data_IF_707495782091
#
_entry.id   IF_707495782091
#
_cell.length_a   1.000
_cell.length_b   1.000
_cell.length_c   1.000
_cell.angle_alpha   90.00
_cell.angle_beta   90.00
_cell.angle_gamma   90.00
#
_symmetry.space_group_name_H-M   'P 1'
#
loop_
_entity.id
_entity.type
_entity.pdbx_description
1 polymer ?
#
# COMPACT_ATOMS: atom_id res chain seq x y z
N UNK A 1 -30.10 -31.61 8.96
CA UNK A 1 -30.87 -30.54 9.73
C UNK A 1 -29.66 -29.70 10.68
N UNK A 2 -28.36 -30.31 11.58
CA UNK A 2 -27.92 -30.02 12.35
C UNK A 2 -26.28 -29.21 11.18
N UNK A 3 -26.23 -29.66 9.69
CA UNK A 3 -25.14 -29.74 8.93
C UNK A 3 -25.48 -28.25 9.07
N UNK A 4 -27.02 -28.02 8.28
CA UNK A 4 -27.66 -26.89 7.63
C UNK A 4 -27.19 -25.51 8.43
N UNK A 5 -27.71 -25.64 9.87
CA UNK A 5 -26.95 -24.63 10.59
C UNK A 5 -25.76 -24.31 11.10
N UNK A 6 -24.97 -25.37 10.94
CA UNK A 6 -23.67 -25.35 10.58
C UNK A 6 -22.84 -24.33 9.84
N UNK A 7 -23.35 -24.84 8.37
CA UNK A 7 -23.46 -24.31 6.95
C UNK A 7 -23.56 -22.51 7.26
N UNK A 8 -24.47 -22.46 7.70
CA UNK A 8 -25.62 -21.16 7.42
C UNK A 8 -24.35 -20.17 9.00
N UNK A 9 -23.86 -20.41 10.08
CA UNK A 9 -23.03 -20.23 10.87
C UNK A 9 -22.01 -20.02 10.46
N UNK A 10 -20.96 -20.68 9.49
CA UNK A 10 -19.87 -20.55 8.88
C UNK A 10 -20.26 -19.53 7.48
N UNK A 11 -21.23 -19.65 6.88
CA UNK A 11 -21.02 -18.15 5.73
C UNK A 11 -21.44 -16.77 6.37
N UNK A 12 -22.15 -16.97 7.32
CA UNK A 12 -22.06 -15.67 8.32
C UNK A 12 -20.56 -14.88 9.08
N UNK A 13 -20.23 -16.35 9.90
CA UNK A 13 -19.01 -15.58 10.61
C UNK A 13 -17.89 -15.22 9.41
N UNK A 14 -18.36 -16.53 8.40
CA UNK A 14 -17.00 -15.53 7.14
C UNK A 14 -17.27 -14.18 6.35
N UNK A 15 -18.96 -13.61 6.10
CA UNK A 15 -19.21 -12.34 5.73
C UNK A 15 -18.66 -11.53 6.77
N UNK A 16 -19.24 -11.72 7.96
CA UNK A 16 -18.73 -11.17 8.94
C UNK A 16 -17.60 -10.43 8.99
N UNK A 17 -16.49 -11.42 9.03
CA UNK A 17 -15.06 -11.67 9.04
C UNK A 17 -14.03 -10.30 7.90
N UNK A 18 -15.48 -11.17 6.70
CA UNK A 18 -14.49 -9.65 5.31
C UNK A 18 -14.81 -8.90 5.61
N UNK A 19 -16.54 -8.07 6.27
CA UNK A 19 -16.74 -6.86 6.53
C UNK A 19 -15.57 -6.15 7.16
N UNK A 20 -15.31 -6.72 8.39
CA UNK A 20 -14.58 -6.32 9.10
C UNK A 20 -12.86 -6.21 8.82
N UNK A 21 -12.52 -7.22 7.73
CA UNK A 21 -11.02 -6.98 7.00
C UNK A 21 -11.42 -5.68 6.10
N UNK A 22 -12.62 -5.61 5.30
CA UNK A 22 -12.40 -4.79 4.37
C UNK A 22 -11.85 -3.33 5.70
N UNK A 23 -13.47 -3.26 6.43
CA UNK A 23 -13.15 -2.05 7.63
C UNK A 23 -11.85 -1.36 7.95
N UNK A 24 -11.37 -2.58 8.31
CA UNK A 24 -9.83 -2.37 9.08
C UNK A 24 -9.00 -2.21 7.88
N UNK A 25 -8.84 -2.65 6.59
CA UNK A 25 -8.05 -1.98 5.62
C UNK A 25 -8.27 -0.60 5.07
N UNK A 26 -9.80 -0.24 5.11
CA UNK A 26 -10.16 1.30 4.72
C UNK A 26 -9.21 2.25 6.17
N UNK A 27 -9.88 1.62 7.52
CA UNK A 27 -8.89 2.93 8.58
C UNK A 27 -7.49 2.60 8.47
N UNK A 28 -7.03 1.44 7.75
CA UNK A 28 -5.60 1.31 7.82
C UNK A 28 -4.82 2.67 6.86
N UNK A 29 -5.78 2.18 5.52
CA UNK A 29 -5.69 3.77 4.59
C UNK A 29 -5.39 5.06 5.39
N UNK A 30 -6.65 5.56 5.88
CA UNK A 30 -6.36 6.57 6.88
C UNK A 30 -5.82 7.29 7.74
N UNK A 31 -5.15 6.03 8.47
CA UNK A 31 -4.29 5.72 9.21
C UNK A 31 -2.67 6.64 8.80
N UNK A 32 -2.76 5.75 7.29
CA UNK A 32 -1.51 5.42 7.01
C UNK A 32 -1.07 6.67 5.68
N UNK A 33 -2.10 7.70 5.42
CA UNK A 33 -2.22 9.01 5.18
C UNK A 33 -1.83 10.00 6.33
N UNK A 34 -2.85 9.44 7.25
CA UNK A 34 -2.43 11.06 8.55
C UNK A 34 -1.39 10.99 8.72
N UNK A 35 -0.47 9.44 9.16
CA UNK A 35 0.57 9.56 9.82
C UNK A 35 1.65 9.40 8.78
N UNK A 36 1.64 9.59 8.06
CA UNK A 36 2.81 9.96 6.26
C UNK A 36 2.10 11.48 7.03
N UNK A 37 1.42 12.30 6.74
CA UNK A 37 1.39 13.59 7.05
C UNK A 37 1.79 14.35 8.44
N UNK A 38 1.30 13.62 9.53
CA UNK A 38 1.88 14.29 10.63
C UNK A 38 3.50 14.07 10.96
N UNK A 39 3.84 13.50 9.75
CA UNK A 39 5.49 13.13 9.78
C UNK A 39 6.05 14.73 9.92
N UNK A 40 5.03 15.54 9.29
CA UNK A 40 5.59 16.95 9.12
C UNK A 40 5.70 17.28 7.64
N UNK A 41 5.26 18.54 7.25
CA UNK A 41 5.53 19.43 6.10
C UNK A 41 7.15 18.79 5.41
N UNK A 42 8.49 18.77 5.96
CA UNK A 42 9.51 18.55 5.76
C UNK A 42 9.78 17.50 4.89
N UNK A 43 9.84 16.17 5.58
CA UNK A 43 9.53 15.30 5.52
C UNK A 43 8.67 14.46 4.44
N UNK A 44 7.70 14.87 4.52
CA UNK A 44 6.54 14.86 3.43
C UNK A 44 7.22 15.41 1.98
N UNK A 45 7.28 16.50 2.04
CA UNK A 45 7.93 17.49 1.07
C UNK A 45 8.90 17.19 -0.12
N UNK A 46 10.21 16.19 1.42
CA UNK A 46 11.71 15.92 0.67
C UNK A 46 11.28 14.35 -0.06
N UNK A 47 10.35 13.89 0.67
CA UNK A 47 9.57 12.51 -0.23
C UNK A 47 9.05 12.37 -1.52
N UNK A 48 8.48 13.45 -1.47
CA UNK A 48 7.26 14.11 -3.01
C UNK A 48 8.08 14.63 -3.76
N UNK A 49 9.26 15.24 -3.30
CA UNK A 49 10.61 15.94 -4.47
C UNK A 49 11.75 14.90 -4.75
N UNK A 50 11.57 13.21 -4.00
CA UNK A 50 12.55 12.91 -4.31
C UNK A 50 11.56 11.90 -5.36
N UNK A 51 10.71 11.11 -5.08
CA UNK A 51 10.04 10.30 -5.75
C UNK A 51 9.34 11.43 -6.94
N UNK A 52 9.26 12.34 -7.21
CA UNK A 52 8.87 12.96 -8.51
C UNK A 52 9.96 12.81 -9.68
N UNK A 53 11.27 12.33 -9.55
CA UNK A 53 12.03 11.92 -10.30
C UNK A 53 11.68 10.40 -10.52
N UNK A 54 10.97 9.79 -11.78
CA UNK A 54 10.67 8.52 -11.62
C UNK A 54 11.87 7.46 -11.69
N UNK A 55 13.19 7.65 -11.49
CA UNK A 55 14.29 7.45 -11.54
C UNK A 55 14.50 6.71 -10.03
N UNK A 56 14.58 7.39 -9.39
CA UNK A 56 14.10 7.65 -7.93
C UNK A 56 13.04 7.22 -7.39
N UNK A 57 12.25 7.44 -7.64
CA UNK A 57 11.01 6.46 -7.46
C UNK A 57 11.10 5.06 -7.53
N UNK A 58 11.75 4.41 -8.92
CA UNK A 58 12.13 3.43 -9.57
C UNK A 58 13.13 2.64 -8.11
N UNK A 59 14.16 3.65 -7.78
CA UNK A 59 14.83 3.04 -7.05
C UNK A 59 14.33 2.75 -5.29
N UNK A 60 13.52 3.40 -4.65
CA UNK A 60 12.55 3.78 -3.55
C UNK A 60 12.13 2.11 -3.68
N UNK A 61 11.05 1.75 -5.17
CA UNK A 61 10.72 0.87 -4.65
C UNK A 61 11.35 -0.58 -4.90
N UNK A 62 12.29 -0.48 -5.74
CA UNK A 62 13.39 -1.83 -5.55
C UNK A 62 13.73 -2.09 -4.79
N UNK A 63 14.21 -0.72 -3.35
CA UNK A 63 14.95 -1.02 -2.20
C UNK A 63 13.92 -1.32 -0.93
N UNK A 64 12.43 -0.82 -0.90
CA UNK A 64 11.60 -1.20 -0.43
C UNK A 64 11.47 -2.49 -0.37
N UNK A 65 10.98 -2.92 -1.27
CA UNK A 65 10.60 -4.54 -1.41
C UNK A 65 11.95 -5.49 -1.30
N UNK A 66 12.84 -5.40 -1.42
CA UNK A 66 14.25 -5.85 -0.90
C UNK A 66 14.22 -5.42 0.59
N UNK A 67 13.93 -4.93 1.43
CA UNK A 67 14.31 -4.75 2.66
C UNK A 67 13.00 -5.33 3.27
N UNK A 68 11.80 -5.35 2.59
CA UNK A 68 10.27 -6.12 3.11
C UNK A 68 10.44 -7.35 2.86
N UNK A 69 10.97 -7.82 1.94
CA UNK A 69 11.44 -9.00 0.82
C UNK A 69 9.54 -9.39 0.65
N UNK A 70 9.03 -8.38 0.14
CA UNK A 70 7.79 -8.65 -0.45
C UNK A 70 6.71 -7.23 -1.08
N UNK A 71 6.83 -7.96 -2.81
CA UNK A 71 6.18 -6.66 -3.66
C UNK A 71 5.18 -6.88 -3.53
N UNK A 72 4.00 -7.45 -2.82
CA UNK A 72 2.93 -7.35 -2.51
C UNK A 72 2.72 -6.39 -1.15
N UNK A 73 3.54 -6.28 -0.25
CA UNK A 73 3.35 -5.60 0.55
C UNK A 73 3.61 -4.31 0.33
N UNK A 74 4.85 -4.04 -0.67
CA UNK A 74 5.35 -2.89 -0.78
C UNK A 74 4.35 -1.64 -1.74
N UNK A 75 3.49 -2.75 -3.07
CA UNK A 75 2.54 -2.58 -3.57
C UNK A 75 1.13 -1.91 -2.90
N UNK A 76 1.08 -2.58 -2.32
CA UNK A 76 -0.31 -2.25 -1.25
C UNK A 76 0.20 -1.27 -0.60
N UNK A 77 1.37 -0.81 0.18
CA UNK A 77 2.03 0.44 0.72
C UNK A 77 1.62 1.83 0.09
N UNK A 78 2.01 1.32 -1.33
CA UNK A 78 1.90 2.75 -2.05
C UNK A 78 0.71 2.74 -2.46
N UNK A 79 -0.44 2.10 -2.85
CA UNK A 79 -1.60 1.99 -3.43
C UNK A 79 -2.33 2.49 -1.40
N UNK A 80 -2.23 2.36 -0.83
CA UNK A 80 -2.57 2.77 0.62
C UNK A 80 -2.44 4.04 0.85
N UNK A 81 -0.80 4.71 0.31
CA UNK A 81 -0.54 6.33 0.33
C UNK A 81 -0.99 7.03 -0.39
N UNK A 82 -1.13 6.52 -1.79
CA UNK A 82 -1.90 7.36 -3.00
C UNK A 82 -3.58 7.47 -2.48
N UNK A 83 -4.38 6.29 -2.04
CA UNK A 83 -5.65 6.33 -1.72
C UNK A 83 -5.79 7.48 -0.19
N UNK A 84 -4.85 7.39 0.60
CA UNK A 84 -4.70 8.25 2.38
C UNK A 84 -4.57 9.72 1.55
N UNK A 85 -4.12 10.06 0.13
CA UNK A 85 -3.82 11.59 -0.35
C UNK A 85 -2.36 11.93 0.24
N UNK A 86 -1.36 11.17 0.54
CA UNK A 86 0.23 11.22 0.83
C UNK A 86 0.84 11.88 -0.32
N UNK A 87 0.41 11.54 -1.85
CA UNK A 87 1.13 11.82 -2.74
C UNK A 87 0.19 13.05 -3.22
N UNK A 88 -0.34 13.96 -2.67
CA UNK A 88 -1.29 15.01 -3.24
C UNK A 88 -2.74 14.70 -3.38
N UNK A 89 -3.67 15.52 -3.55
CA UNK A 89 -5.09 15.53 -3.68
C UNK A 89 -5.67 15.18 -5.40
N UNK A 90 -4.36 15.41 -6.18
CA UNK A 90 -4.92 15.69 -8.17
C UNK A 90 -4.05 13.60 -8.17
N UNK A 91 -5.43 13.20 -8.52
CA UNK A 91 -5.52 11.43 -8.40
C UNK A 91 -4.55 11.40 -9.96
N UNK A 92 -4.18 12.12 -10.62
CA UNK A 92 -3.11 12.10 -12.07
C UNK A 92 -1.91 12.43 -11.49
N UNK A 93 -1.45 12.98 -10.55
CA UNK A 93 -0.50 13.56 -10.44
C UNK A 93 0.12 12.15 -9.22
N UNK A 94 -0.66 11.85 -8.15
CA UNK A 94 -0.20 10.79 -7.66
C UNK A 94 -0.15 9.57 -7.91
N UNK A 95 -0.77 8.77 -9.14
CA UNK A 95 -0.91 8.02 -9.94
C UNK A 95 0.79 8.45 -11.02
N UNK A 96 0.91 9.24 -11.15
CA UNK A 96 2.32 9.23 -12.04
C UNK A 96 3.08 8.97 -11.23
N UNK A 97 3.69 9.43 -10.08
CA UNK A 97 4.26 9.10 -8.93
C UNK A 97 4.50 7.77 -8.60
N UNK A 98 3.63 7.16 -8.47
CA UNK A 98 3.32 5.85 -7.61
C UNK A 98 3.65 5.07 -8.61
N UNK A 99 3.88 4.47 -9.91
CA UNK A 99 4.02 4.06 -11.28
C UNK A 99 5.59 3.64 -11.16
N UNK A 100 6.41 4.55 -10.89
CA UNK A 100 8.04 4.13 -11.04
C UNK A 100 8.29 3.10 -9.56
N UNK A 101 7.36 3.82 -8.26
CA UNK A 101 7.76 2.80 -7.52
C UNK A 101 7.22 1.75 -7.29
N UNK A 102 6.12 1.40 -7.92
CA UNK A 102 5.43 -0.16 -8.09
C UNK A 102 5.93 -0.74 -9.22
N UNK A 103 6.53 -0.02 -10.39
CA UNK A 103 7.50 -0.60 -10.96
C UNK A 103 9.03 -1.52 -10.44
N UNK A 104 9.45 -0.45 -9.57
CA UNK A 104 10.74 -0.97 -8.49
C UNK A 104 10.42 -1.45 -7.94
N UNK A 105 9.35 -1.79 -7.24
CA UNK A 105 8.67 -3.07 -5.91
C UNK A 105 8.66 -4.74 -7.21
N UNK A 106 8.45 -4.41 -8.36
CA UNK A 106 7.97 -5.78 -9.51
C UNK A 106 9.63 -5.93 -9.56
N UNK A 107 10.70 -5.04 -9.73
CA UNK A 107 11.90 -5.47 -10.05
C UNK A 107 12.48 -5.72 -8.91
N UNK A 108 12.57 -4.93 -7.69
CA UNK A 108 12.46 -5.74 -6.54
C UNK A 108 12.47 -7.24 -6.18
N UNK A 109 11.30 -7.40 -6.75
CA UNK A 109 11.02 -8.89 -6.62
C UNK A 109 12.38 -10.27 -7.06
N UNK A 110 12.73 -9.70 -8.18
CA UNK A 110 13.92 -10.12 -8.81
C UNK A 110 15.04 -10.78 -7.96
N UNK A 111 15.45 -8.75 -7.24
CA UNK A 111 16.61 -8.57 -6.37
C UNK A 111 16.47 -9.60 -5.26
N UNK A 112 15.13 -9.95 -4.84
CA UNK A 112 14.72 -10.53 -3.49
C UNK A 112 15.43 -12.62 -3.53
N UNK A 113 15.19 -12.49 -4.60
CA UNK A 113 14.96 -13.95 -5.31
C UNK A 113 16.10 -14.34 -5.91
N UNK A 114 17.32 -13.38 -6.03
CA UNK A 114 18.71 -13.90 -6.37
C UNK A 114 19.47 -13.74 -4.98
N UNK A 115 18.95 -13.24 -3.28
CA UNK A 115 19.42 -13.23 -2.02
C UNK A 115 18.96 -14.28 -2.09
#
# INVERSE_FOLDING_TARGET
MLDDHKGNIYKIFRVLALIALVYLFLVSIELLGDGFKSLGEGVAQAFLTTVSNPFLGLVVGIFSTSIVQSSSMTTSLVVGLVAGGAFGADPDTAIKLAIPIIMGANIGTSVTNII
#
